data_IF_036299591555
#
_entry.id   IF_036299591555
#
_cell.length_a   1.000
_cell.length_b   1.000
_cell.length_c   1.000
_cell.angle_alpha   90.00
_cell.angle_beta   90.00
_cell.angle_gamma   90.00
#
_symmetry.space_group_name_H-M   'P 1'
#
loop_
_entity.id
_entity.type
_entity.pdbx_description
1 polymer ?
#
# COMPACT_ATOMS: atom_id res chain seq x y z
N UNK A 1 2.75 35.81 -73.41
CA UNK A 1 1.92 33.90 -73.42
C UNK A 1 2.47 33.62 -72.19
N UNK A 2 0.81 33.05 -71.88
CA UNK A 2 0.36 32.32 -70.77
C UNK A 2 0.05 32.98 -69.33
N UNK A 3 -0.76 32.93 -68.32
CA UNK A 3 -1.16 33.34 -67.17
C UNK A 3 -0.27 32.08 -66.12
N UNK A 4 -0.26 33.14 -64.55
CA UNK A 4 -0.29 32.24 -63.19
C UNK A 4 -1.51 32.80 -62.57
N UNK A 5 -2.56 32.58 -62.38
CA UNK A 5 -3.78 32.67 -61.50
C UNK A 5 -3.14 32.55 -60.29
N UNK A 6 -2.20 33.30 -59.17
CA UNK A 6 -2.37 32.85 -58.02
C UNK A 6 -3.24 33.27 -57.39
N UNK A 7 -4.79 32.50 -57.20
CA UNK A 7 -5.67 32.67 -56.49
C UNK A 7 -5.14 33.00 -54.43
N UNK A 8 -5.00 34.35 -54.64
CA UNK A 8 -5.00 34.69 -53.53
C UNK A 8 -6.37 34.63 -52.72
N UNK A 9 -6.88 33.81 -52.41
CA UNK A 9 -7.70 33.58 -51.28
C UNK A 9 -7.79 34.89 -50.31
N UNK A 10 -8.26 35.58 -50.52
CA UNK A 10 -8.23 36.86 -49.49
C UNK A 10 -9.64 36.46 -48.64
N UNK A 11 -9.01 36.27 -47.72
CA UNK A 11 -9.80 35.83 -46.25
C UNK A 11 -9.97 37.04 -45.81
N UNK A 12 -11.60 37.34 -46.01
CA UNK A 12 -12.10 38.64 -45.27
C UNK A 12 -11.84 38.71 -44.18
N UNK A 13 -11.46 40.30 -43.72
CA UNK A 13 -10.70 40.67 -42.56
C UNK A 13 -11.81 40.00 -41.62
N UNK A 14 -13.12 40.31 -41.33
CA UNK A 14 -14.27 39.49 -40.42
C UNK A 14 -13.73 38.37 -40.22
N UNK A 15 -14.03 37.37 -41.56
CA UNK A 15 -13.77 35.74 -41.14
C UNK A 15 -12.58 35.55 -40.87
N UNK A 16 -11.55 35.75 -40.95
CA UNK A 16 -10.24 35.29 -40.06
C UNK A 16 -10.14 35.91 -38.83
N UNK A 17 -10.74 36.78 -38.43
CA UNK A 17 -11.20 37.21 -36.78
C UNK A 17 -11.94 35.98 -35.81
N UNK A 18 -12.91 35.95 -36.84
CA UNK A 18 -14.26 34.64 -36.85
C UNK A 18 -13.25 33.71 -36.37
N UNK A 19 -12.76 32.92 -37.12
CA UNK A 19 -12.16 31.80 -37.25
C UNK A 19 -10.89 31.65 -36.33
N UNK A 20 -10.59 32.68 -36.01
CA UNK A 20 -9.45 32.58 -34.25
C UNK A 20 -10.31 32.46 -33.63
N UNK A 21 -11.26 33.36 -33.46
CA UNK A 21 -12.02 33.24 -32.16
C UNK A 21 -12.27 32.00 -31.77
N UNK A 22 -13.13 30.81 -32.56
CA UNK A 22 -13.86 29.77 -32.58
C UNK A 22 -12.65 28.71 -32.16
N UNK A 23 -11.47 28.69 -32.69
CA UNK A 23 -9.96 28.30 -32.50
C UNK A 23 -9.54 28.16 -31.22
N UNK A 24 -9.56 29.24 -30.98
CA UNK A 24 -9.15 29.41 -29.67
C UNK A 24 -10.16 29.37 -28.57
N UNK A 25 -11.29 29.86 -28.46
CA UNK A 25 -12.31 29.37 -27.61
C UNK A 25 -12.17 27.50 -27.50
N UNK A 26 -12.24 26.65 -28.58
CA UNK A 26 -12.42 25.71 -28.63
C UNK A 26 -11.45 24.56 -27.99
N UNK A 27 -9.97 25.75 -28.54
CA UNK A 27 -8.66 25.35 -27.30
C UNK A 27 -8.92 25.40 -25.81
N UNK A 28 -9.33 26.65 -25.24
CA UNK A 28 -9.96 27.27 -23.72
C UNK A 28 -10.14 26.01 -22.92
N UNK A 29 -11.65 25.83 -23.97
CA UNK A 29 -12.64 24.82 -23.26
C UNK A 29 -12.00 23.50 -22.67
N UNK A 30 -10.94 22.95 -24.29
CA UNK A 30 -10.10 21.79 -23.99
C UNK A 30 -9.48 21.52 -23.08
N UNK A 31 -8.43 22.87 -22.96
CA UNK A 31 -7.39 22.86 -22.14
C UNK A 31 -8.04 22.91 -20.61
N UNK A 32 -9.01 24.03 -20.53
CA UNK A 32 -9.93 23.68 -19.20
C UNK A 32 -10.65 22.46 -18.54
N UNK A 33 -11.35 21.75 -19.58
CA UNK A 33 -11.45 20.31 -19.55
C UNK A 33 -10.76 19.44 -19.22
N UNK A 34 -9.29 19.39 -19.72
CA UNK A 34 -8.74 18.80 -18.40
C UNK A 34 -7.68 19.28 -17.54
N UNK A 35 -7.44 20.28 -17.68
CA UNK A 35 -7.25 20.91 -16.08
C UNK A 35 -8.52 20.92 -14.97
N UNK A 36 -10.08 20.80 -15.31
CA UNK A 36 -10.90 20.38 -14.53
C UNK A 36 -11.26 18.67 -14.13
N UNK A 37 -11.11 18.10 -15.00
CA UNK A 37 -11.63 16.57 -15.20
C UNK A 37 -9.75 15.68 -14.90
N UNK A 38 -8.94 16.39 -14.63
CA UNK A 38 -7.76 15.54 -13.99
C UNK A 38 -7.44 15.98 -12.45
N UNK A 39 -8.44 16.28 -11.94
CA UNK A 39 -8.64 16.39 -10.36
C UNK A 39 -9.65 15.22 -9.77
N UNK A 40 -9.25 13.86 -10.50
CA UNK A 40 -9.53 13.01 -10.16
C UNK A 40 -9.24 12.56 -8.87
N UNK A 41 -10.16 12.44 -7.61
CA UNK A 41 -9.57 11.82 -6.22
C UNK A 41 -8.22 11.46 -6.13
N UNK A 42 -6.79 12.54 -6.23
CA UNK A 42 -5.59 11.95 -6.27
C UNK A 42 -5.64 12.05 -4.38
N UNK A 43 -6.15 10.79 -3.71
CA UNK A 43 -5.97 10.74 -2.35
C UNK A 43 -4.70 10.64 -1.87
N UNK A 44 -4.04 11.39 -1.70
CA UNK A 44 -2.74 11.94 -1.55
C UNK A 44 -2.21 9.97 -0.68
N UNK A 45 -1.22 9.63 -1.09
CA UNK A 45 -0.98 8.25 -0.68
C UNK A 45 -0.33 9.03 0.25
N UNK A 46 -0.82 8.57 1.82
CA UNK A 46 -0.88 8.86 3.46
C UNK A 46 0.92 8.92 3.26
N UNK A 47 1.75 9.80 3.72
CA UNK A 47 3.12 9.41 3.69
C UNK A 47 3.89 9.30 4.98
N UNK A 48 3.16 7.87 5.25
CA UNK A 48 3.33 7.38 6.18
C UNK A 48 4.96 6.25 6.03
N UNK A 49 5.45 6.62 7.02
CA UNK A 49 7.23 6.03 6.50
C UNK A 49 7.38 4.92 7.83
N UNK A 50 7.21 3.72 7.26
CA UNK A 50 6.78 2.45 8.35
C UNK A 50 8.68 1.21 8.15
N UNK A 51 9.33 1.46 9.31
CA UNK A 51 10.39 0.01 9.32
C UNK A 51 9.68 -1.06 9.89
N UNK A 52 10.08 -1.86 9.31
CA UNK A 52 9.80 -3.20 9.87
C UNK A 52 10.97 -4.13 10.08
N UNK A 53 11.23 -5.07 11.22
CA UNK A 53 12.06 -5.87 11.47
C UNK A 53 11.74 -7.13 11.90
N UNK A 54 11.95 -8.65 10.99
CA UNK A 54 11.26 -9.85 11.51
C UNK A 54 12.32 -10.41 12.15
N UNK A 55 12.39 -11.35 12.79
CA UNK A 55 13.59 -12.41 12.97
C UNK A 55 12.61 -13.53 13.61
N UNK A 56 12.98 -14.91 13.18
CA UNK A 56 12.54 -16.28 13.73
C UNK A 56 12.33 -16.30 15.10
N UNK A 57 13.59 -15.75 15.59
CA UNK A 57 13.98 -16.19 17.24
C UNK A 57 13.22 -14.86 17.94
N UNK A 58 13.26 -13.18 17.48
CA UNK A 58 13.29 -12.69 18.37
C UNK A 58 10.95 -11.69 18.07
N UNK A 59 10.66 -12.45 16.77
CA UNK A 59 9.44 -12.13 16.48
C UNK A 59 9.27 -10.81 15.78
N UNK A 60 8.00 -10.33 15.66
CA UNK A 60 8.19 -9.38 14.26
C UNK A 60 7.89 -7.86 15.27
N UNK A 61 8.69 -6.61 14.34
CA UNK A 61 8.63 -5.01 14.62
C UNK A 61 8.15 -4.63 13.84
N UNK A 62 7.26 -3.69 13.92
CA UNK A 62 6.82 -2.75 13.11
C UNK A 62 6.61 -1.48 13.79
N UNK A 63 7.84 -0.33 13.44
CA UNK A 63 8.12 0.73 14.10
C UNK A 63 7.28 1.87 13.04
N UNK A 64 6.75 3.13 13.65
CA UNK A 64 6.07 4.00 13.30
C UNK A 64 7.25 5.29 12.70
N UNK A 65 7.59 5.69 11.82
CA UNK A 65 8.88 6.64 11.65
C UNK A 65 8.40 8.01 11.40
N UNK A 66 7.46 7.76 10.99
CA UNK A 66 6.65 9.57 10.67
C UNK A 66 5.55 9.69 9.66
N UNK A 67 4.99 10.79 9.54
CA UNK A 67 3.80 10.95 8.79
C UNK A 67 2.62 10.56 9.53
N UNK A 68 1.28 10.56 8.60
CA UNK A 68 0.17 11.06 9.41
C UNK A 68 0.00 9.34 10.27
N UNK A 69 -1.04 9.90 11.45
CA UNK A 69 -1.45 9.09 12.32
C UNK A 69 -2.72 7.83 11.38
N UNK A 70 -2.74 6.92 11.77
CA UNK A 70 -3.76 5.77 10.91
C UNK A 70 -4.77 5.36 12.17
N UNK A 71 -5.59 4.49 11.96
CA UNK A 71 -6.97 4.13 12.67
C UNK A 71 -6.75 2.44 12.65
N UNK A 72 -6.11 1.95 13.85
CA UNK A 72 -5.78 0.30 13.60
C UNK A 72 -7.03 -0.83 13.34
N UNK A 73 -8.28 0.18 13.37
CA UNK A 73 -9.53 -0.44 13.41
C UNK A 73 -9.67 -0.93 11.56
N UNK A 74 -9.53 -0.16 11.18
CA UNK A 74 -9.68 0.10 9.77
C UNK A 74 -8.70 0.22 8.87
N UNK A 75 -7.35 -0.53 9.59
CA UNK A 75 -6.00 -0.76 8.41
C UNK A 75 -5.80 -2.36 8.83
N UNK A 76 -5.59 -3.30 8.16
CA UNK A 76 -5.11 -4.18 7.76
C UNK A 76 -3.66 -4.66 7.70
N UNK A 77 -2.89 -5.09 7.96
CA UNK A 77 -1.62 -5.80 7.76
C UNK A 77 -1.33 -6.41 6.76
N UNK A 78 -0.82 -6.45 5.91
CA UNK A 78 -0.59 -7.30 4.58
C UNK A 78 0.83 -7.81 4.44
N UNK A 79 1.37 -8.75 3.99
CA UNK A 79 1.96 -9.65 3.86
C UNK A 79 2.37 -10.33 2.52
N UNK A 80 3.51 -9.98 2.17
CA UNK A 80 3.62 -10.82 0.70
C UNK A 80 5.26 -11.21 0.44
N UNK A 81 5.33 -12.13 0.13
CA UNK A 81 6.83 -12.39 -0.73
C UNK A 81 7.49 -11.38 -1.74
N UNK A 82 8.66 -11.48 -1.64
CA UNK A 82 9.43 -11.20 -3.12
C UNK A 82 9.67 -12.33 -4.20
N UNK A 83 10.51 -11.96 -5.03
CA UNK A 83 10.88 -12.73 -6.52
C UNK A 83 12.03 -13.54 -5.51
N UNK A 84 12.20 -13.47 -4.23
CA UNK A 84 13.39 -14.12 -3.47
C UNK A 84 12.55 -15.58 -3.42
N UNK A 85 11.35 -15.62 -3.34
CA UNK A 85 10.66 -16.98 -3.48
C UNK A 85 10.41 -17.68 -4.47
N UNK A 86 10.93 -16.86 -5.57
CA UNK A 86 11.00 -17.87 -6.63
C UNK A 86 9.36 -17.79 -7.13
N UNK A 87 8.59 -18.62 -7.71
CA UNK A 87 7.06 -18.64 -8.26
C UNK A 87 5.94 -18.57 -7.28
N UNK A 88 5.95 -18.44 -6.05
CA UNK A 88 5.29 -17.38 -4.92
C UNK A 88 5.48 -16.31 -4.75
N UNK A 89 6.11 -15.33 -5.22
CA UNK A 89 5.67 -14.27 -5.13
C UNK A 89 4.42 -13.21 -5.48
N UNK A 90 3.66 -14.15 -6.01
CA UNK A 90 2.52 -13.63 -5.98
C UNK A 90 1.85 -13.50 -4.75
N UNK A 91 1.89 -14.66 -3.79
CA UNK A 91 0.90 -14.90 -2.41
C UNK A 91 1.15 -13.67 -1.64
N UNK A 92 -0.19 -13.26 -1.58
CA UNK A 92 -0.39 -12.24 -0.43
C UNK A 92 -1.61 -12.85 0.79
N UNK A 93 -0.85 -12.53 2.24
CA UNK A 93 -1.75 -12.92 3.10
C UNK A 93 -1.94 -11.40 4.19
N UNK A 94 -3.30 -11.55 4.85
CA UNK A 94 -3.49 -10.91 6.00
C UNK A 94 -2.53 -11.33 7.33
N UNK A 95 -2.48 -10.28 8.00
CA UNK A 95 -1.78 -10.75 8.75
C UNK A 95 -2.86 -10.77 10.34
N UNK A 96 -2.92 -11.73 11.27
CA UNK A 96 -3.67 -11.28 11.97
C UNK A 96 -3.54 -10.09 13.15
N UNK A 97 -4.38 -9.46 12.84
CA UNK A 97 -4.33 -8.52 13.70
C UNK A 97 -4.23 -8.53 15.65
N UNK A 98 -4.62 -9.82 15.86
CA UNK A 98 -5.31 -9.86 16.99
C UNK A 98 -3.94 -10.52 17.67
N UNK A 99 -2.90 -10.67 17.23
CA UNK A 99 -1.94 -11.03 17.91
C UNK A 99 -0.74 -9.85 18.04
N UNK A 100 -0.97 -8.90 17.40
CA UNK A 100 0.46 -7.78 16.97
C UNK A 100 -0.56 -6.71 18.07
N UNK A 101 0.66 -6.49 18.45
CA UNK A 101 0.28 -5.60 19.92
C UNK A 101 1.03 -3.89 19.49
N UNK A 102 0.65 -3.08 20.15
CA UNK A 102 1.14 -1.81 20.11
C UNK A 102 1.67 -1.64 21.34
N UNK A 103 2.53 -0.78 21.66
CA UNK A 103 3.18 -0.33 22.61
C UNK A 103 2.77 1.33 22.90
N UNK A 104 1.46 1.19 24.04
CA UNK A 104 1.05 2.85 24.07
C UNK A 104 1.29 3.46 25.92
N UNK A 105 2.61 3.69 25.67
CA UNK A 105 3.24 4.22 27.23
C UNK A 105 3.67 2.81 28.15
N UNK A 106 3.30 2.83 29.00
CA UNK A 106 2.91 1.27 30.03
C UNK A 106 2.32 0.35 29.38
N UNK A 107 1.10 0.53 28.65
CA UNK A 107 0.19 -0.52 28.43
C UNK A 107 0.45 -1.28 26.88
N UNK A 108 0.49 -2.31 27.07
CA UNK A 108 0.61 -2.99 25.68
C UNK A 108 -1.43 -3.38 25.38
N UNK A 109 -1.28 -2.78 24.27
CA UNK A 109 -2.75 -2.64 23.20
C UNK A 109 -2.89 -3.60 21.97
N UNK A 110 -4.15 -4.54 21.69
CA UNK A 110 -3.81 -5.28 20.42
C UNK A 110 -4.33 -3.93 19.18
N UNK A 111 -3.99 -4.52 18.40
CA UNK A 111 -4.08 -3.65 16.96
C UNK A 111 -5.37 -3.62 16.35
N UNK A 112 -6.02 -4.97 16.15
CA UNK A 112 -7.22 -5.11 16.31
C UNK A 112 -7.86 -6.66 16.43
N UNK A 113 -8.86 -6.94 17.32
CA UNK A 113 -9.67 -8.00 17.48
C UNK A 113 -10.69 -8.01 17.11
N UNK A 114 -12.03 -8.65 16.44
CA UNK A 114 -12.75 -8.58 16.20
C UNK A 114 -14.00 -8.66 17.30
N UNK A 115 -13.18 -10.00 18.42
CA UNK A 115 -14.50 -10.22 19.97
C UNK A 115 -13.87 -9.24 21.31
N UNK A 116 -13.17 -8.20 20.69
CA UNK A 116 -12.07 -7.91 22.14
C UNK A 116 -12.97 -6.15 22.04
N UNK A 117 -13.14 -5.97 23.09
CA UNK A 117 -14.03 -4.32 23.77
C UNK A 117 -13.25 -3.35 22.86
N UNK A 118 -13.59 -2.32 22.46
CA UNK A 118 -12.47 -1.38 21.66
C UNK A 118 -12.09 -0.55 22.86
N UNK A 119 -11.94 -0.77 23.78
CA UNK A 119 -10.81 -0.02 25.07
C UNK A 119 -9.77 -0.98 25.25
N UNK A 120 -9.67 -2.12 24.70
CA UNK A 120 -8.64 -3.09 24.65
C UNK A 120 -7.89 -2.57 23.37
N UNK A 121 -8.46 -2.02 22.28
CA UNK A 121 -7.69 -1.76 21.45
C UNK A 121 -6.71 -0.36 21.21
N UNK A 122 -5.61 -0.85 20.63
CA UNK A 122 -4.85 0.26 20.20
C UNK A 122 -5.10 1.49 19.73
N UNK A 123 -6.42 1.56 18.56
CA UNK A 123 -7.11 2.43 18.08
C UNK A 123 -6.53 3.54 17.09
N UNK A 124 -5.62 3.56 17.33
CA UNK A 124 -4.31 4.82 16.27
C UNK A 124 -3.06 4.12 16.64
N UNK A 125 -2.34 4.29 15.24
CA UNK A 125 -1.14 3.61 15.06
C UNK A 125 -0.01 5.44 15.44
N UNK A 126 0.27 5.58 15.94
CA UNK A 126 1.06 7.09 15.66
C UNK A 126 2.45 7.11 15.31
N UNK A 127 3.13 8.00 14.58
CA UNK A 127 5.18 8.60 14.77
C UNK A 127 5.28 8.11 15.89
N UNK A 128 6.55 7.50 16.16
CA UNK A 128 7.24 6.62 17.06
C UNK A 128 6.66 5.87 17.71
N UNK A 129 5.60 5.17 17.53
CA UNK A 129 5.03 3.74 18.01
C UNK A 129 5.43 2.90 17.80
N UNK A 130 5.39 1.05 18.34
CA UNK A 130 6.23 0.40 17.58
C UNK A 130 5.03 -0.95 18.11
N UNK A 131 4.74 -1.49 17.00
CA UNK A 131 4.01 -2.58 17.11
C UNK A 131 4.92 -4.07 17.27
N UNK A 132 4.35 -5.30 17.53
CA UNK A 132 5.51 -5.95 18.24
C UNK A 132 4.67 -7.20 17.91
N UNK A 133 5.49 -7.91 17.37
CA UNK A 133 4.42 -9.95 17.57
C UNK A 133 5.62 -10.41 18.15
N UNK A 134 5.09 -11.55 19.34
CA UNK A 134 6.07 -12.50 19.87
C UNK A 134 6.05 -13.15 18.93
N UNK A 135 7.71 -14.02 18.97
CA UNK A 135 8.51 -14.85 18.59
C UNK A 135 7.05 -17.00 18.37
N UNK A 136 6.33 -16.54 19.57
CA UNK A 136 5.50 -17.48 19.86
C UNK A 136 4.33 -17.52 18.56
N UNK A 137 4.23 -16.34 18.52
CA UNK A 137 2.80 -16.19 17.37
C UNK A 137 3.03 -15.62 15.94
N UNK A 138 4.45 -16.09 15.72
CA UNK A 138 5.00 -15.33 14.26
C UNK A 138 4.22 -15.96 12.93
N UNK A 139 3.84 -17.65 13.41
CA UNK A 139 2.83 -18.59 12.69
C UNK A 139 1.57 -17.68 12.05
N UNK A 140 1.36 -16.63 12.78
CA UNK A 140 -0.40 -16.01 12.47
C UNK A 140 -0.18 -14.44 11.65
N UNK A 141 0.97 -14.34 11.45
CA UNK A 141 1.35 -13.13 10.57
C UNK A 141 2.39 -13.11 9.71
N UNK A 142 2.65 -14.82 8.89
CA UNK A 142 3.12 -15.26 7.85
C UNK A 142 1.88 -15.70 6.96
N UNK A 143 2.93 -16.14 5.42
CA UNK A 143 1.88 -16.38 4.58
C UNK A 143 1.29 -17.65 5.09
N UNK A 144 -0.29 -17.80 4.94
CA UNK A 144 -1.14 -18.76 5.07
C UNK A 144 -1.80 -18.88 3.77
N UNK A 145 -2.17 -20.33 3.43
CA UNK A 145 -2.97 -20.50 2.15
C UNK A 145 -4.33 -20.76 2.17
N UNK A 146 -4.80 -20.82 3.48
CA UNK A 146 -6.39 -21.03 3.90
C UNK A 146 -6.96 -22.00 3.54
N UNK A 147 -6.14 -23.36 2.94
CA UNK A 147 -6.39 -24.71 2.49
C UNK A 147 -7.17 -25.36 3.30
N UNK A 148 -8.43 -25.78 2.87
CA UNK A 148 -9.03 -26.63 4.24
C UNK A 148 -8.04 -27.80 4.92
N UNK A 149 -7.85 -28.20 5.94
CA UNK A 149 -6.72 -28.57 6.56
C UNK A 149 -5.40 -28.39 6.62
N UNK A 150 -4.95 -27.38 6.17
CA UNK A 150 -3.79 -26.40 6.38
C UNK A 150 -3.76 -26.01 7.67
N UNK A 151 -3.11 -25.25 8.72
CA UNK A 151 -3.02 -24.77 9.95
C UNK A 151 -1.53 -23.78 9.93
N UNK A 152 -1.63 -22.79 10.17
CA UNK A 152 -0.94 -21.33 10.28
C UNK A 152 0.31 -21.98 10.53
N UNK A 153 0.31 -22.52 11.34
CA UNK A 153 2.09 -23.57 11.92
C UNK A 153 2.43 -24.05 10.11
N UNK A 154 1.31 -24.57 9.98
CA UNK A 154 2.59 -26.04 8.44
C UNK A 154 2.72 -24.78 7.44
N UNK A 155 1.98 -24.21 7.41
CA UNK A 155 2.04 -22.92 6.00
C UNK A 155 3.29 -22.12 6.35
N UNK A 156 3.44 -21.75 7.68
CA UNK A 156 4.46 -21.22 8.41
C UNK A 156 5.99 -21.95 8.23
N UNK A 157 5.86 -23.12 8.22
CA UNK A 157 6.85 -24.18 7.94
C UNK A 157 6.93 -24.62 6.34
N UNK A 158 5.79 -24.19 5.57
CA UNK A 158 6.19 -24.64 4.61
C UNK A 158 7.50 -24.36 3.57
N UNK A 159 8.09 -25.37 3.17
CA UNK A 159 9.67 -25.64 2.42
C UNK A 159 9.77 -24.14 1.36
N UNK A 160 8.84 -23.85 0.60
CA UNK A 160 8.62 -22.92 -0.10
C UNK A 160 8.05 -21.64 -0.42
N UNK A 161 7.75 -21.58 0.92
CA UNK A 161 6.90 -19.43 1.03
C UNK A 161 6.71 -19.72 2.31
N UNK A 162 6.99 -20.65 3.35
CA UNK A 162 7.32 -20.66 4.85
C UNK A 162 8.29 -19.62 5.17
N UNK A 163 8.11 -18.97 5.97
CA UNK A 163 9.10 -17.36 6.73
C UNK A 163 9.59 -17.71 8.23
N UNK A 164 9.48 -19.19 8.31
CA UNK A 164 10.01 -19.38 9.77
C UNK A 164 10.88 -20.71 9.02
N UNK A 165 11.34 -21.59 7.86
CA UNK A 165 11.94 -22.32 7.20
C UNK A 165 13.64 -21.94 7.76
N UNK A 166 14.30 -22.89 7.56
CA UNK A 166 15.68 -22.34 7.63
C UNK A 166 16.21 -21.72 6.03
N UNK A 167 15.55 -22.01 5.00
CA UNK A 167 16.21 -21.74 3.34
C UNK A 167 15.24 -20.52 3.63
N UNK A 168 14.21 -20.15 4.29
CA UNK A 168 13.72 -18.49 3.87
C UNK A 168 14.78 -16.99 4.57
N UNK A 169 15.29 -17.76 5.72
CA UNK A 169 16.45 -17.06 5.94
C UNK A 169 17.51 -16.00 5.46
N UNK A 170 17.23 -15.01 5.21
CA UNK A 170 18.31 -13.91 3.92
C UNK A 170 17.34 -13.49 2.62
N UNK A 171 16.12 -14.25 2.65
CA UNK A 171 14.67 -13.86 1.79
C UNK A 171 14.62 -12.57 2.23
N UNK A 172 13.46 -11.72 1.17
CA UNK A 172 12.75 -10.72 1.78
C UNK A 172 11.52 -11.33 1.36
N UNK A 173 10.38 -10.31 2.21
CA UNK A 173 9.11 -10.17 2.00
C UNK A 173 8.73 -8.24 2.01
N UNK A 174 7.69 -8.53 1.10
CA UNK A 174 6.68 -6.62 1.63
C UNK A 174 6.10 -6.73 2.82
N UNK A 175 5.99 -6.23 3.42
CA UNK A 175 4.91 -5.66 4.59
C UNK A 175 4.16 -4.49 4.22
N UNK A 176 2.72 -4.31 3.63
CA UNK A 176 1.99 -3.44 3.92
C UNK A 176 1.05 -3.01 4.48
N UNK A 177 0.67 -1.91 4.86
CA UNK A 177 -0.06 -1.62 5.85
C UNK A 177 -1.37 -1.02 4.47
N UNK A 178 -3.07 -1.52 4.57
CA UNK A 178 -3.40 -1.27 3.56
C UNK A 178 -5.17 -1.24 4.14
N UNK A 179 -5.59 0.51 4.13
CA UNK A 179 -6.71 0.71 4.20
C UNK A 179 -7.95 -0.40 4.31
N UNK A 180 -9.09 0.21 4.73
CA UNK A 180 -10.59 -0.57 4.49
C UNK A 180 -10.75 -0.55 2.73
N UNK A 181 -10.75 0.25 2.20
CA UNK A 181 -10.87 0.68 0.82
C UNK A 181 -9.88 -0.40 -0.29
N UNK A 182 -8.69 -1.31 0.34
CA UNK A 182 -7.53 -1.95 0.15
C UNK A 182 -6.60 -0.96 -0.59
N UNK A 183 -6.49 0.23 -0.41
CA UNK A 183 -5.42 1.25 -0.67
C UNK A 183 -4.13 1.07 0.49
N UNK A 184 -2.76 0.52 -0.42
CA UNK A 184 -1.74 0.85 0.19
C UNK A 184 -1.82 2.28 1.23
N UNK A 185 -1.08 1.91 2.29
CA UNK A 185 -0.83 3.36 3.46
C UNK A 185 0.13 3.70 2.94
N UNK A 186 1.34 2.32 3.83
CA UNK A 186 2.51 2.49 3.26
C UNK A 186 2.95 0.91 3.32
N UNK A 187 4.83 0.76 3.19
CA UNK A 187 5.04 -0.45 2.39
C UNK A 187 6.42 -0.45 2.96
N UNK A 188 7.14 -1.46 2.75
CA UNK A 188 8.58 -1.78 3.29
C UNK A 188 9.11 -3.44 3.21
N UNK A 189 9.86 -3.00 2.20
CA UNK A 189 11.03 -4.62 2.46
C UNK A 189 11.50 -5.00 3.75
N UNK A 190 11.28 -6.31 4.09
CA UNK A 190 11.97 -7.11 5.13
C UNK A 190 12.59 -7.95 4.77
N UNK A 191 13.94 -8.50 5.59
CA UNK A 191 14.79 -9.56 5.43
C UNK A 191 14.41 -10.49 6.44
N UNK A 192 14.33 -11.51 6.48
CA UNK A 192 14.06 -12.42 6.99
C UNK A 192 15.19 -13.03 7.71
N UNK A 193 15.83 -12.75 9.22
CA UNK A 193 16.46 -13.03 9.85
C UNK A 193 16.14 -14.02 11.04
N UNK A 194 16.80 -14.87 11.34
CA UNK A 194 17.08 -16.05 12.13
C UNK A 194 16.63 -15.38 13.61
#
# INVERSE_FOLDING_TARGET
MRFFRNDENAVSPVIGVMLMLVVTVILAAAVSGFSGGLVGDTSKPSQMAIKADFSQSKGLTITHMGGDTINTMETAIIVNPTRDFGSYDQMKWDANTSVVRINKGTQSRVWYSPNSYSSQLARTFQPGETAYVAASDLYEVQPETYVRGSSPEEDALHPNYGFMTTTAVGQRFVLSLVDSDGKTIAKTEVVIRP
#
